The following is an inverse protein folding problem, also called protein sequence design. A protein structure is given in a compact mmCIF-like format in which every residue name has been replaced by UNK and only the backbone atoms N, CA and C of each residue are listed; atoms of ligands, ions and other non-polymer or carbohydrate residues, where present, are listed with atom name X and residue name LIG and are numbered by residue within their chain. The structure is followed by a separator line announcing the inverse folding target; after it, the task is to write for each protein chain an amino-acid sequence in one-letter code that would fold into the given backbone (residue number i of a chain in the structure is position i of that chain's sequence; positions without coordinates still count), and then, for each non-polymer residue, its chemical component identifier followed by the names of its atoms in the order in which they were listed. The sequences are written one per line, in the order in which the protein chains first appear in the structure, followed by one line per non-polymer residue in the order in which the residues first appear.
data_IF_932576031541
#
_entry.id   IF_932576031541
#
_cell.length_a   1.000
_cell.length_b   1.000
_cell.length_c   1.000
_cell.angle_alpha   90.00
_cell.angle_beta   90.00
_cell.angle_gamma   90.00
#
_symmetry.space_group_name_H-M   'P 1'
#
loop_
_entity.id
_entity.type
_entity.pdbx_description
1 polymer ?
#
# COMPACT_ATOMS: atom_id res chain seq x y z
N UNK A 1 -43.82 7.88 3.88
CA UNK A 1 -42.73 6.89 4.48
C UNK A 1 -41.72 7.19 3.32
N UNK A 2 -41.14 8.23 3.77
CA UNK A 2 -39.58 8.05 3.07
C UNK A 2 -38.98 7.31 2.83
N UNK A 3 -38.82 6.20 1.81
CA UNK A 3 -37.70 5.09 1.60
C UNK A 3 -36.58 5.43 1.73
N UNK A 4 -35.41 5.01 2.51
CA UNK A 4 -34.13 5.29 3.33
C UNK A 4 -33.69 4.97 1.75
N UNK A 5 -32.22 5.40 1.35
CA UNK A 5 -31.47 5.50 0.24
C UNK A 5 -30.50 4.04 0.75
N UNK A 6 -31.35 2.88 -0.01
CA UNK A 6 -30.55 1.61 0.10
C UNK A 6 -29.03 1.62 -0.40
N UNK A 7 -27.88 1.14 1.00
CA UNK A 7 -26.39 1.38 0.65
C UNK A 7 -26.66 0.36 -1.10
N UNK A 8 -25.38 1.13 -1.64
CA UNK A 8 -25.73 0.53 -2.91
C UNK A 8 -24.89 -0.81 -2.81
N UNK A 9 -23.73 -0.95 -1.61
CA UNK A 9 -23.17 -2.39 -1.37
C UNK A 9 -23.77 -3.34 -1.43
N UNK A 10 -25.29 -3.31 -0.57
CA UNK A 10 -26.07 -4.03 -0.54
C UNK A 10 -26.42 -4.88 -1.50
N UNK A 11 -27.04 -4.48 -2.48
CA UNK A 11 -27.49 -4.63 -4.22
C UNK A 11 -26.36 -5.39 -4.99
N UNK A 12 -25.08 -4.34 -5.13
CA UNK A 12 -23.93 -4.98 -5.78
C UNK A 12 -23.42 -6.46 -4.87
N UNK A 13 -23.36 -6.71 -3.66
CA UNK A 13 -23.00 -7.96 -3.19
C UNK A 13 -23.31 -9.23 -3.62
N UNK A 14 -24.79 -9.55 -3.91
CA UNK A 14 -25.24 -10.78 -4.43
C UNK A 14 -25.02 -10.71 -6.01
N UNK A 15 -24.67 -9.89 -6.38
CA UNK A 15 -24.96 -9.92 -7.89
C UNK A 15 -23.14 -10.30 -8.08
N UNK A 16 -21.99 -10.11 -7.18
CA UNK A 16 -20.73 -10.26 -7.55
C UNK A 16 -20.39 -11.53 -7.32
N UNK A 17 -21.46 -12.29 -6.62
CA UNK A 17 -21.64 -13.69 -5.52
C UNK A 17 -22.11 -14.39 -6.71
N UNK A 18 -23.14 -13.74 -7.79
CA UNK A 18 -23.93 -14.51 -8.66
C UNK A 18 -23.02 -14.73 -9.83
N UNK A 19 -21.87 -14.10 -10.10
CA UNK A 19 -20.77 -14.18 -11.21
C UNK A 19 -21.28 -12.96 -12.10
N UNK A 20 -21.54 -12.16 -11.42
CA UNK A 20 -21.96 -11.05 -12.26
C UNK A 20 -20.23 -10.00 -12.06
N UNK A 21 -20.05 -9.30 -13.36
CA UNK A 21 -18.94 -8.90 -13.66
C UNK A 21 -18.84 -7.25 -13.58
N UNK A 22 -18.26 -6.54 -12.49
CA UNK A 22 -18.35 -5.01 -12.59
C UNK A 22 -17.73 -4.50 -13.50
N UNK A 23 -17.91 -3.97 -14.34
CA UNK A 23 -17.49 -3.35 -15.66
C UNK A 23 -16.80 -1.06 -15.00
N UNK A 24 -15.65 -0.93 -16.29
CA UNK A 24 -15.28 0.88 -15.50
C UNK A 24 -16.16 1.72 -15.97
N UNK A 25 -17.24 1.03 -17.13
CA UNK A 25 -18.08 2.05 -17.25
C UNK A 25 -19.48 2.39 -16.21
N UNK A 26 -19.45 3.84 -15.69
CA UNK A 26 -20.50 3.88 -14.96
C UNK A 26 -21.79 4.62 -15.48
N UNK A 27 -22.72 4.05 -15.00
CA UNK A 27 -24.69 4.38 -15.44
C UNK A 27 -24.39 6.55 -14.90
N UNK A 28 -24.83 7.19 -16.14
CA UNK A 28 -24.94 8.55 -15.63
C UNK A 28 -25.92 9.19 -15.07
N UNK A 29 -27.04 7.92 -14.85
CA UNK A 29 -28.17 8.48 -13.82
C UNK A 29 -28.05 8.48 -12.47
N UNK A 30 -26.95 7.41 -11.60
CA UNK A 30 -26.85 7.45 -10.25
C UNK A 30 -25.28 6.85 -10.18
N UNK A 31 -24.71 6.94 -10.64
CA UNK A 31 -23.32 6.64 -10.92
C UNK A 31 -22.98 5.37 -10.24
N UNK A 32 -23.85 4.54 -10.75
CA UNK A 32 -23.51 3.25 -10.50
C UNK A 32 -22.48 2.36 -10.89
N UNK A 33 -21.81 1.52 -10.95
CA UNK A 33 -21.12 0.91 -11.81
C UNK A 33 -22.00 -0.24 -12.86
N UNK A 34 -21.64 -0.10 -14.22
CA UNK A 34 -22.28 -1.13 -15.08
C UNK A 34 -22.01 -2.40 -14.56
N UNK A 35 -22.86 -3.48 -14.39
CA UNK A 35 -22.42 -4.62 -14.71
C UNK A 35 -22.78 -5.72 -15.64
N UNK A 36 -21.58 -6.47 -16.33
CA UNK A 36 -22.03 -7.65 -17.08
C UNK A 36 -22.49 -9.09 -16.36
N UNK A 37 -23.40 -9.14 -17.39
CA UNK A 37 -24.27 -10.99 -16.59
C UNK A 37 -23.29 -12.01 -16.65
N UNK A 38 -23.67 -13.27 -15.76
CA UNK A 38 -22.20 -14.31 -16.03
C UNK A 38 -22.60 -14.61 -17.56
N UNK A 39 -21.46 -15.81 -18.06
CA UNK A 39 -21.63 -15.97 -19.44
C UNK A 39 -21.79 -15.14 -20.58
N UNK A 40 -22.06 -13.73 -20.57
CA UNK A 40 -22.41 -12.85 -21.46
C UNK A 40 -23.78 -12.94 -21.83
N UNK A 41 -24.72 -13.44 -20.95
CA UNK A 41 -26.17 -13.71 -21.75
C UNK A 41 -27.11 -12.39 -21.82
N UNK A 42 -26.57 -11.26 -22.11
CA UNK A 42 -27.01 -10.31 -21.86
C UNK A 42 -26.38 -9.28 -22.14
N UNK A 43 -27.53 -7.74 -22.48
CA UNK A 43 -26.09 -6.23 -21.81
C UNK A 43 -26.13 -6.36 -20.78
N UNK A 44 -25.02 -5.03 -20.68
CA UNK A 44 -24.49 -4.96 -19.75
C UNK A 44 -25.57 -3.88 -19.19
N UNK A 45 -26.08 -4.10 -17.49
CA UNK A 45 -27.14 -3.30 -16.88
C UNK A 45 -26.57 -2.50 -15.44
N UNK A 46 -27.22 -1.54 -15.10
CA UNK A 46 -26.55 -0.60 -13.73
C UNK A 46 -27.57 -1.78 -13.02
N UNK A 47 -26.67 -2.03 -12.20
CA UNK A 47 -27.48 -2.92 -10.68
C UNK A 47 -28.31 -2.44 -9.88
N UNK A 48 -28.44 -0.53 -9.87
CA UNK A 48 -29.11 0.28 -8.89
C UNK A 48 -30.40 0.42 -9.67
N UNK A 49 -30.08 1.19 -10.95
CA UNK A 49 -31.16 1.32 -12.08
C UNK A 49 -31.84 -0.03 -12.00
N UNK A 50 -31.47 -0.78 -12.20
CA UNK A 50 -32.62 -1.91 -12.63
C UNK A 50 -32.78 -2.51 -11.33
N UNK A 51 -32.52 -2.84 -10.32
CA UNK A 51 -33.57 -2.68 -9.33
C UNK A 51 -34.50 -2.06 -8.93
N UNK A 52 -34.16 -0.33 -8.68
CA UNK A 52 -35.25 0.54 -8.99
C UNK A 52 -36.56 -0.16 -9.65
N UNK A 53 -36.43 -0.23 -10.91
CA UNK A 53 -36.62 -0.20 -12.20
C UNK A 53 -37.74 -1.51 -12.23
N UNK A 54 -37.23 -2.49 -11.29
CA UNK A 54 -38.08 -3.54 -11.01
C UNK A 54 -39.30 -3.18 -10.12
N UNK A 55 -40.28 -2.79 -11.09
CA UNK A 55 -41.91 -2.79 -10.27
C UNK A 55 -41.93 -4.20 -9.60
N UNK A 56 -41.80 -3.80 -8.23
CA UNK A 56 -41.72 -5.36 -7.74
C UNK A 56 -43.15 -6.59 -7.73
N UNK A 57 -42.00 -7.57 -8.55
CA UNK A 57 -42.34 -8.61 -9.03
C UNK A 57 -43.02 -9.17 -8.16
N UNK A 58 -44.33 -9.25 -7.95
CA UNK A 58 -44.82 -9.47 -6.66
C UNK A 58 -43.81 -11.10 -6.59
N UNK A 59 -42.89 -11.40 -5.28
CA UNK A 59 -42.66 -12.58 -4.59
C UNK A 59 -42.58 -13.40 -6.00
N UNK A 60 -41.19 -13.33 -6.15
CA UNK A 60 -40.18 -14.19 -7.17
C UNK A 60 -39.92 -15.19 -5.35
N UNK A 61 -40.72 -16.44 -5.41
CA UNK A 61 -40.39 -17.33 -4.33
C UNK A 61 -38.90 -18.20 -4.55
N UNK A 62 -38.48 -17.08 -4.19
CA UNK A 62 -37.03 -17.80 -3.43
C UNK A 62 -37.06 -18.75 -2.40
N UNK A 63 -37.21 -20.15 -2.55
CA UNK A 63 -36.69 -21.36 -2.06
C UNK A 63 -36.49 -21.19 -1.01
N UNK A 64 -37.17 -20.54 0.34
CA UNK A 64 -36.37 -20.66 1.44
C UNK A 64 -36.20 -21.94 1.78
N UNK A 65 -34.37 -22.86 1.91
CA UNK A 65 -34.09 -23.39 2.65
C UNK A 65 -33.97 -22.52 4.23
N UNK A 66 -35.09 -23.25 4.22
CA UNK A 66 -35.49 -22.46 6.24
C UNK A 66 -35.34 -24.02 6.67
N UNK A 67 -34.11 -24.47 7.04
CA UNK A 67 -34.66 -25.50 8.28
C UNK A 67 -33.26 -25.41 9.03
N UNK A 68 -33.96 -24.54 10.02
CA UNK A 68 -33.43 -24.56 11.49
C UNK A 68 -32.51 -25.62 11.90
N UNK A 69 -31.61 -24.76 12.33
CA UNK A 69 -31.09 -25.40 13.89
C UNK A 69 -30.08 -24.15 14.54
N UNK A 70 -30.43 -23.28 15.24
CA UNK A 70 -29.70 -23.15 16.70
C UNK A 70 -29.80 -22.07 17.69
N UNK A 71 -30.37 -22.05 18.54
CA UNK A 71 -29.96 -21.28 19.95
C UNK A 71 -30.54 -19.52 19.76
N UNK A 72 -31.29 -19.56 20.19
CA UNK A 72 -32.15 -18.26 21.02
C UNK A 72 -31.09 -17.96 22.11
N UNK A 73 -30.47 -16.99 22.15
CA UNK A 73 -30.12 -16.39 23.41
C UNK A 73 -30.07 -15.09 23.09
N UNK A 74 -30.74 -14.57 24.22
CA UNK A 74 -30.90 -13.05 23.99
C UNK A 74 -29.96 -12.65 25.09
N UNK A 75 -29.18 -11.83 24.12
CA UNK A 75 -28.35 -10.75 25.17
C UNK A 75 -28.92 -9.33 24.64
N UNK A 76 -29.55 -8.77 25.31
CA UNK A 76 -30.07 -7.02 25.54
C UNK A 76 -28.32 -6.70 26.18
N UNK A 77 -27.52 -6.29 25.33
CA UNK A 77 -26.48 -5.32 25.65
C UNK A 77 -26.81 -4.13 24.59
N UNK A 78 -26.98 -2.60 25.09
CA UNK A 78 -26.54 -1.54 25.30
C UNK A 78 -25.85 -0.90 23.72
N UNK A 79 -26.73 -0.43 22.79
CA UNK A 79 -26.44 0.70 22.04
C UNK A 79 -26.10 1.85 22.72
N UNK A 80 -24.85 1.83 22.84
CA UNK A 80 -23.63 2.94 22.82
C UNK A 80 -22.72 3.57 22.08
N UNK A 81 -22.44 4.30 21.54
CA UNK A 81 -21.66 4.90 20.53
C UNK A 81 -21.08 4.41 19.22
N UNK A 82 -20.39 4.21 18.26
CA UNK A 82 -20.54 5.93 17.90
C UNK A 82 -20.16 5.74 15.94
N UNK A 83 -20.08 6.94 15.17
CA UNK A 83 -20.25 6.69 13.75
C UNK A 83 -19.33 6.33 12.74
N UNK A 84 -18.94 5.42 12.13
CA UNK A 84 -18.08 4.95 11.09
C UNK A 84 -17.96 5.76 10.67
N UNK A 85 -16.67 6.53 10.90
CA UNK A 85 -16.29 7.37 10.30
C UNK A 85 -14.75 7.10 9.14
N UNK A 86 -15.67 6.71 7.53
CA UNK A 86 -14.62 6.48 6.94
C UNK A 86 -13.33 7.37 6.85
N UNK A 87 -11.85 6.82 6.43
CA UNK A 87 -11.01 7.04 6.21
C UNK A 87 -10.95 8.32 5.64
N UNK A 88 -11.06 9.67 5.74
CA UNK A 88 -11.19 10.80 5.14
C UNK A 88 -9.16 11.03 5.88
N UNK A 89 -8.19 11.22 4.81
CA UNK A 89 -6.90 11.28 4.94
C UNK A 89 -6.74 12.96 4.43
N UNK A 90 -7.86 13.61 5.93
CA UNK A 90 -7.49 14.76 5.88
C UNK A 90 -7.00 15.06 7.96
N UNK A 91 -6.07 15.82 8.27
CA UNK A 91 -5.34 16.13 8.88
C UNK A 91 -6.21 16.87 10.26
N UNK A 92 -6.00 16.94 11.73
CA UNK A 92 -6.59 17.65 12.55
C UNK A 92 -7.76 17.01 12.75
N UNK A 93 -7.46 16.30 14.29
CA UNK A 93 -6.94 17.08 15.79
C UNK A 93 -6.96 16.19 17.08
N UNK A 94 -5.93 16.31 17.35
CA UNK A 94 -5.76 15.74 18.60
C UNK A 94 -6.79 14.97 19.26
N UNK A 95 -7.66 14.62 19.89
CA UNK A 95 -8.63 14.22 21.12
C UNK A 95 -7.55 13.21 22.18
N UNK A 96 -8.01 13.52 23.43
CA UNK A 96 -7.10 12.89 24.27
C UNK A 96 -7.59 11.72 24.39
N UNK A 97 -6.71 10.70 23.93
CA UNK A 97 -7.08 8.94 24.33
C UNK A 97 -6.08 8.51 25.13
N UNK A 98 -6.45 7.81 26.39
CA UNK A 98 -5.77 7.60 27.50
C UNK A 98 -5.38 5.76 26.83
N UNK A 99 -4.05 5.86 27.33
CA UNK A 99 -3.11 4.82 27.38
C UNK A 99 -3.04 3.24 26.14
N UNK A 100 -4.15 3.42 25.99
CA UNK A 100 -4.61 1.63 25.40
C UNK A 100 -4.68 1.79 24.26
N UNK A 101 -4.39 3.18 23.43
CA UNK A 101 -4.04 3.35 21.41
C UNK A 101 -2.97 3.67 21.62
N UNK A 102 -1.96 3.51 21.96
CA UNK A 102 -0.55 3.39 21.90
C UNK A 102 -0.02 2.14 20.70
N UNK A 103 -0.63 0.75 21.34
CA UNK A 103 -0.34 -0.15 20.59
C UNK A 103 -1.39 -0.25 19.33
N UNK A 104 -2.61 -0.41 19.46
CA UNK A 104 -3.40 0.02 17.63
C UNK A 104 -2.71 1.38 16.47
N UNK A 105 -1.93 2.15 17.34
CA UNK A 105 -1.51 3.21 16.55
C UNK A 105 -0.48 2.65 16.12
N UNK A 106 0.54 1.85 16.88
CA UNK A 106 1.84 1.72 16.27
C UNK A 106 1.40 0.39 15.16
N UNK A 107 0.92 -0.62 15.29
CA UNK A 107 -0.07 -1.06 14.83
C UNK A 107 -0.21 -0.93 13.33
N UNK A 108 -1.05 0.37 13.48
CA UNK A 108 -1.24 0.47 12.15
C UNK A 108 -0.50 1.56 11.38
N UNK A 109 0.53 2.27 11.92
CA UNK A 109 2.08 2.75 11.66
C UNK A 109 2.44 1.51 11.00
N UNK A 110 2.70 0.92 11.84
CA UNK A 110 3.72 -0.22 10.86
C UNK A 110 2.98 -1.13 10.07
N UNK A 111 1.63 -1.17 9.50
CA UNK A 111 1.22 -1.52 8.91
C UNK A 111 1.54 -0.25 6.99
N UNK A 112 1.03 0.61 7.49
CA UNK A 112 1.65 1.74 6.68
C UNK A 112 2.94 1.55 6.02
N UNK A 113 4.19 1.65 6.64
CA UNK A 113 5.22 1.36 6.14
C UNK A 113 5.33 0.09 5.77
N UNK A 114 4.98 -0.92 6.00
CA UNK A 114 5.28 -2.46 5.22
C UNK A 114 4.38 -2.14 4.14
N UNK A 115 3.63 -1.54 3.84
CA UNK A 115 2.79 -1.93 2.55
C UNK A 115 3.77 -0.33 0.97
N UNK A 116 4.30 0.37 2.04
CA UNK A 116 5.32 0.82 1.04
C UNK A 116 6.23 0.80 0.42
N UNK A 117 7.04 -0.30 1.69
CA UNK A 117 7.97 -1.02 1.30
C UNK A 117 7.80 -2.24 0.43
N UNK A 118 6.56 -2.94 0.79
CA UNK A 118 6.20 -4.27 -0.39
C UNK A 118 6.43 -3.64 -1.60
N UNK A 119 5.44 -2.38 -1.66
CA UNK A 119 5.41 -1.80 -3.24
C UNK A 119 6.55 -1.52 -3.71
N UNK A 120 7.80 -1.46 -3.27
CA UNK A 120 8.69 -0.83 -3.84
C UNK A 120 9.76 -2.64 -4.08
N UNK A 121 9.96 -3.27 -3.62
CA UNK A 121 9.83 -4.40 -3.51
C UNK A 121 9.56 -5.09 -4.96
N UNK A 122 8.00 -4.95 -4.66
CA UNK A 122 7.74 -5.79 -6.11
C UNK A 122 7.79 -5.09 -7.13
N UNK A 123 8.03 -3.88 -7.36
CA UNK A 123 8.89 -3.03 -8.63
C UNK A 123 9.55 -3.67 -8.75
N UNK A 124 10.97 -3.97 -7.91
CA UNK A 124 12.14 -4.75 -8.55
C UNK A 124 12.23 -6.12 -8.54
N UNK A 125 10.50 -6.39 -8.92
CA UNK A 125 10.41 -8.08 -9.40
C UNK A 125 10.18 -9.09 -8.02
N UNK A 126 10.72 -8.92 -6.76
CA UNK A 126 10.21 -9.45 -5.71
C UNK A 126 8.56 -9.54 -5.96
N UNK A 127 8.43 -11.07 -5.30
CA UNK A 127 7.07 -11.98 -5.03
C UNK A 127 6.76 -12.13 -3.55
N UNK A 128 5.26 -11.38 -3.25
CA UNK A 128 4.70 -12.03 -2.21
C UNK A 128 4.42 -13.29 -2.33
N UNK A 129 4.47 -13.92 -0.38
CA UNK A 129 4.07 -15.07 -0.33
C UNK A 129 3.19 -15.35 0.73
N UNK A 130 2.36 -16.47 0.52
CA UNK A 130 1.27 -16.54 1.54
C UNK A 130 1.65 -16.39 3.07
N UNK A 131 2.98 -16.26 3.15
CA UNK A 131 3.61 -16.79 4.69
C UNK A 131 4.04 -15.51 5.14
N UNK A 132 3.67 -15.47 6.77
CA UNK A 132 3.81 -14.23 7.32
C UNK A 132 4.95 -14.51 8.37
N UNK A 133 6.14 -12.98 8.43
CA UNK A 133 7.36 -13.04 9.16
C UNK A 133 7.29 -13.72 10.60
N UNK A 134 7.54 -14.53 10.76
CA UNK A 134 7.83 -15.55 12.77
C UNK A 134 8.44 -14.36 13.44
N UNK A 135 9.15 -13.28 12.98
CA UNK A 135 9.23 -12.43 14.05
C UNK A 135 8.08 -11.57 14.44
N UNK A 136 8.55 -11.35 15.93
CA UNK A 136 7.16 -10.88 16.56
C UNK A 136 7.58 -9.31 16.73
N UNK A 137 8.17 -8.59 15.91
CA UNK A 137 8.57 -7.37 16.49
C UNK A 137 7.73 -6.97 14.51
N UNK A 138 6.77 -7.98 14.24
CA UNK A 138 6.38 -7.65 12.74
C UNK A 138 5.34 -8.17 12.78
N UNK A 139 3.88 -7.10 12.79
CA UNK A 139 3.02 -7.78 13.02
C UNK A 139 1.90 -8.34 11.33
N UNK A 140 2.06 -9.54 11.20
CA UNK A 140 1.06 -9.71 9.77
C UNK A 140 1.91 -9.58 8.47
N UNK A 141 3.12 -9.20 8.51
CA UNK A 141 3.75 -8.65 7.57
C UNK A 141 3.72 -10.08 6.59
N UNK A 142 3.87 -10.04 5.53
CA UNK A 142 3.69 -11.54 4.65
C UNK A 142 5.57 -11.02 4.10
N UNK A 143 5.75 -12.37 4.03
CA UNK A 143 7.54 -12.59 3.63
C UNK A 143 7.31 -11.85 1.45
N UNK A 144 8.78 -11.90 1.13
CA UNK A 144 8.38 -11.70 -0.17
C UNK A 144 10.07 -12.62 -0.76
N UNK A 145 9.60 -13.47 -1.86
CA UNK A 145 10.26 -14.50 -2.51
C UNK A 145 11.01 -13.14 -3.51
N UNK A 146 12.86 -13.81 -3.04
CA UNK A 146 14.05 -12.62 -3.59
C UNK A 146 13.57 -13.44 -5.51
N UNK A 147 14.04 -12.19 -6.04
CA UNK A 147 14.18 -12.54 -7.49
C UNK A 147 15.16 -13.36 -7.82
N UNK A 148 16.55 -13.09 -7.00
CA UNK A 148 17.27 -13.67 -7.78
C UNK A 148 17.76 -15.32 -7.22
N UNK A 149 17.40 -15.83 -5.85
CA UNK A 149 17.09 -16.47 -5.11
C UNK A 149 16.01 -16.64 -4.45
N UNK A 150 15.18 -18.27 -5.07
CA UNK A 150 13.98 -17.72 -5.25
C UNK A 150 13.82 -19.17 -3.95
N UNK A 151 14.77 -19.80 -3.17
CA UNK A 151 14.43 -20.41 -2.08
C UNK A 151 14.40 -19.49 -0.86
N UNK A 152 15.34 -18.50 -1.11
CA UNK A 152 14.55 -17.19 0.41
C UNK A 152 13.70 -16.80 0.15
N UNK A 153 13.33 -16.20 1.08
CA UNK A 153 11.97 -15.35 1.82
C UNK A 153 12.75 -14.08 2.36
N UNK A 154 12.14 -12.92 2.30
CA UNK A 154 12.79 -11.22 2.77
C UNK A 154 11.41 -11.08 3.66
N UNK A 155 11.33 -10.78 4.49
CA UNK A 155 10.48 -9.11 5.34
C UNK A 155 11.12 -8.19 5.24
N UNK A 156 10.48 -7.10 4.79
CA UNK A 156 10.05 -6.00 4.52
C UNK A 156 10.89 -4.88 5.24
N UNK A 157 9.87 -5.43 6.54
CA UNK A 157 10.30 -4.38 8.20
C UNK A 157 11.56 -4.96 8.68
N UNK A 158 11.91 -5.98 9.04
CA UNK A 158 13.26 -6.48 9.88
C UNK A 158 14.11 -6.37 8.96
N UNK A 159 14.34 -6.69 7.73
CA UNK A 159 15.15 -7.08 6.57
C UNK A 159 15.67 -8.71 6.91
N UNK A 160 14.85 -9.39 7.65
CA UNK A 160 16.01 -10.77 8.03
C UNK A 160 15.76 -11.23 6.69
N UNK A 161 16.07 -12.26 6.01
CA UNK A 161 15.97 -13.44 5.22
C UNK A 161 15.72 -14.90 5.88
N UNK A 162 14.76 -15.80 5.70
CA UNK A 162 14.44 -17.08 5.74
C UNK A 162 14.62 -18.19 4.88
N UNK A 163 14.90 -19.22 5.52
CA UNK A 163 15.11 -20.37 4.45
C UNK A 163 13.68 -20.89 4.05
N UNK A 164 13.26 -21.88 3.55
CA UNK A 164 12.07 -22.48 3.20
C UNK A 164 11.17 -23.03 4.54
N UNK A 165 11.63 -22.96 5.67
CA UNK A 165 11.44 -23.50 7.02
C UNK A 165 11.35 -22.92 7.76
N UNK A 166 11.06 -21.11 7.33
CA UNK A 166 11.03 -20.04 8.30
C UNK A 166 12.54 -19.70 8.85
N UNK A 167 13.08 -20.36 9.07
CA UNK A 167 14.36 -20.04 9.88
C UNK A 167 15.18 -18.99 9.22
N UNK A 168 15.68 -18.24 10.45
CA UNK A 168 16.05 -17.26 9.66
C UNK A 168 17.51 -17.17 9.40
N UNK A 169 18.25 -17.01 8.34
CA UNK A 169 19.43 -17.54 7.50
C UNK A 169 20.71 -16.03 8.07
N UNK A 170 20.29 -14.60 7.87
CA UNK A 170 20.73 -13.62 9.04
C UNK A 170 20.02 -12.99 10.46
N UNK A 171 20.61 -13.63 10.89
CA UNK A 171 19.97 -13.77 12.61
C UNK A 171 20.49 -12.00 12.87
N UNK A 172 19.91 -11.07 13.47
CA UNK A 172 20.05 -9.59 13.50
C UNK A 172 21.80 -9.57 14.20
N UNK A 173 22.77 -8.95 13.09
CA UNK A 173 23.59 -8.79 13.62
C UNK A 173 23.54 -7.57 14.67
N UNK A 174 23.42 -8.33 16.04
CA UNK A 174 23.28 -6.95 17.31
C UNK A 174 24.43 -6.16 16.95
N UNK A 175 24.16 -4.98 16.70
CA UNK A 175 25.02 -3.90 16.64
C UNK A 175 25.53 -3.89 17.76
N UNK A 176 26.55 -4.32 18.54
CA UNK A 176 27.63 -4.08 19.54
C UNK A 176 27.43 -2.62 19.40
N UNK A 177 26.66 -2.07 20.14
CA UNK A 177 27.26 -0.18 21.12
C UNK A 177 28.54 -1.00 21.59
N UNK A 178 29.58 0.40 20.98
CA UNK A 178 30.73 0.29 21.69
C UNK A 178 30.51 0.36 22.90
N UNK A 179 31.01 -0.73 24.02
CA UNK A 179 31.31 0.23 25.82
C UNK A 179 31.97 0.58 25.61
N UNK A 180 31.66 2.29 26.03
CA UNK A 180 32.36 3.13 26.47
C UNK A 180 32.93 2.47 27.98
N UNK A 181 34.29 2.44 28.02
CA UNK A 181 35.14 2.24 28.95
C UNK A 181 35.51 3.34 29.76
N UNK A 182 34.99 3.41 31.28
CA UNK A 182 35.11 5.13 31.72
C UNK A 182 36.64 5.21 32.27
N UNK A 183 37.60 5.02 31.34
CA UNK A 183 39.09 5.56 31.57
C UNK A 183 39.33 6.58 31.90
N UNK A 184 39.29 7.71 32.87
CA UNK A 184 40.02 8.89 33.46
C UNK A 184 41.49 8.64 32.09
N UNK A 185 41.66 9.69 32.25
CA UNK A 185 43.46 10.71 32.04
C UNK A 185 42.94 11.89 31.38
N UNK A 186 43.45 12.94 31.52
CA UNK A 186 43.12 14.42 31.52
C UNK A 186 44.11 15.17 30.07
N UNK A 187 44.19 15.80 29.39
CA UNK A 187 44.37 16.71 28.98
C UNK A 187 45.10 16.55 27.33
N UNK A 188 44.27 17.17 26.48
CA UNK A 188 45.11 17.96 25.57
C UNK A 188 44.35 18.76 24.56
N UNK A 189 44.75 20.08 24.06
CA UNK A 189 43.74 20.85 23.08
C UNK A 189 43.80 20.26 21.86
N UNK A 190 42.77 21.29 20.99
CA UNK A 190 42.34 21.39 19.81
C UNK A 190 43.14 20.95 18.84
N UNK A 191 42.70 20.25 17.79
CA UNK A 191 43.02 20.90 16.28
C UNK A 191 41.62 20.38 15.32
N UNK A 192 41.02 21.44 14.47
CA UNK A 192 40.03 21.07 13.51
C UNK A 192 40.77 20.57 12.59
N UNK A 193 40.28 19.69 11.53
CA UNK A 193 40.19 19.55 10.03
C UNK A 193 38.62 19.57 9.20
N UNK A 194 38.19 20.54 8.99
CA UNK A 194 37.18 20.49 7.92
C UNK A 194 37.76 20.42 7.04
N UNK A 195 36.86 18.50 6.06
CA UNK A 195 36.85 18.40 4.78
C UNK A 195 36.03 17.34 4.05
N UNK A 196 34.88 18.27 3.58
CA UNK A 196 34.02 17.47 2.71
C UNK A 196 33.44 18.47 2.25
N UNK A 197 33.99 20.07 2.32
CA UNK A 197 32.95 21.28 1.03
C UNK A 197 32.81 20.69 0.07
N UNK A 198 33.32 19.89 -1.01
CA UNK A 198 33.56 19.52 -2.48
C UNK A 198 32.66 19.04 -3.08
N UNK A 199 32.42 17.71 -1.99
CA UNK A 199 31.61 16.84 -2.83
C UNK A 199 29.87 17.15 -2.35
N UNK A 200 29.79 17.79 -1.56
CA UNK A 200 28.29 18.63 -1.04
C UNK A 200 27.86 19.33 -1.92
N UNK A 201 28.69 20.45 -2.38
CA UNK A 201 28.86 21.15 -3.35
C UNK A 201 28.41 20.76 -4.76
N UNK A 202 28.67 19.91 -5.23
CA UNK A 202 29.27 18.93 -6.20
C UNK A 202 27.62 18.37 -6.96
N UNK A 203 27.11 17.90 -5.48
CA UNK A 203 25.47 16.87 -5.21
C UNK A 203 24.81 18.10 -5.34
N UNK A 204 24.52 19.29 -4.71
CA UNK A 204 23.70 20.06 -4.39
C UNK A 204 23.71 20.51 -5.86
N UNK A 205 24.75 21.15 -6.79
CA UNK A 205 24.46 21.62 -8.14
C UNK A 205 23.66 20.61 -9.66
N UNK A 206 23.99 19.42 -9.02
CA UNK A 206 23.49 18.59 -10.09
C UNK A 206 21.95 18.11 -9.21
N UNK A 207 21.48 18.16 -8.97
CA UNK A 207 20.16 17.99 -7.93
C UNK A 207 19.57 19.58 -8.63
N UNK A 208 20.28 20.72 -8.58
CA UNK A 208 19.58 21.72 -9.46
C UNK A 208 19.45 21.86 -10.19
N UNK A 209 20.12 21.15 -11.73
CA UNK A 209 20.28 20.81 -12.76
C UNK A 209 19.22 20.38 -13.34
N UNK A 210 18.64 19.19 -12.46
CA UNK A 210 17.53 17.91 -12.70
C UNK A 210 16.30 18.66 -12.21
N UNK A 211 16.39 19.72 -11.53
CA UNK A 211 14.68 20.19 -11.45
C UNK A 211 14.69 20.99 -12.28
N UNK A 212 15.53 21.78 -13.10
CA UNK A 212 15.39 22.91 -14.10
C UNK A 212 15.44 21.93 -15.44
N UNK A 213 15.37 20.99 -16.05
CA UNK A 213 15.32 20.30 -17.00
C UNK A 213 13.89 19.90 -16.62
N UNK A 214 13.18 19.32 -15.94
CA UNK A 214 12.25 18.71 -15.75
C UNK A 214 10.74 19.67 -16.11
N UNK A 215 11.02 20.27 -16.12
CA UNK A 215 9.89 20.94 -16.72
C UNK A 215 9.65 21.44 -18.42
N UNK A 216 10.67 21.08 -18.89
CA UNK A 216 10.93 20.87 -20.84
C UNK A 216 10.59 19.95 -21.61
N UNK A 217 9.82 18.90 -21.08
CA UNK A 217 9.90 17.89 -21.57
C UNK A 217 8.42 18.37 -22.72
N UNK A 218 8.84 18.07 -23.80
CA UNK A 218 8.10 18.52 -25.07
C UNK A 218 7.09 17.49 -25.63
N UNK A 219 6.14 17.76 -25.28
CA UNK A 219 4.66 16.66 -25.38
C UNK A 219 4.50 16.37 -26.94
N UNK A 220 5.71 16.32 -27.77
CA UNK A 220 5.45 16.61 -28.96
C UNK A 220 5.39 14.46 -29.30
N UNK A 221 4.26 14.52 -30.30
CA UNK A 221 3.86 13.05 -30.17
C UNK A 221 4.75 12.16 -31.36
N UNK A 222 6.33 12.60 -31.66
CA UNK A 222 7.45 12.04 -32.47
C UNK A 222 8.24 11.59 -31.77
N UNK A 223 8.23 10.27 -32.08
CA UNK A 223 9.31 9.03 -31.49
C UNK A 223 10.61 9.11 -31.94
N UNK A 224 10.92 10.08 -33.02
CA UNK A 224 12.37 10.38 -32.92
C UNK A 224 13.21 11.81 -32.85
N UNK A 225 12.00 12.32 -32.04
CA UNK A 225 13.07 13.60 -31.24
C UNK A 225 13.14 12.77 -29.88
N UNK A 226 12.28 12.24 -29.61
CA UNK A 226 12.56 11.29 -28.00
C UNK A 226 13.75 10.77 -27.83
N UNK A 227 14.15 9.79 -29.03
CA UNK A 227 15.64 8.99 -28.96
C UNK A 227 17.07 10.40 -28.94
N UNK A 228 16.43 11.53 -29.95
CA UNK A 228 17.45 12.09 -30.06
C UNK A 228 17.73 12.92 -28.24
N UNK A 229 16.87 13.39 -27.69
CA UNK A 229 17.06 13.33 -26.31
C UNK A 229 18.02 12.42 -25.45
N UNK A 230 17.03 11.20 -25.45
CA UNK A 230 18.45 10.09 -24.81
C UNK A 230 19.35 10.00 -24.94
N UNK A 231 19.97 10.02 -26.29
CA UNK A 231 21.31 10.04 -27.15
C UNK A 231 22.29 11.68 -26.58
N UNK A 232 21.50 12.81 -26.41
CA UNK A 232 22.03 13.68 -25.69
C UNK A 232 22.56 13.96 -24.43
N UNK A 233 21.82 13.32 -23.22
CA UNK A 233 21.40 13.32 -22.20
C UNK A 233 23.08 12.00 -22.13
N UNK A 234 22.67 10.92 -22.44
CA UNK A 234 24.06 9.92 -22.59
C UNK A 234 25.08 10.38 -22.61
N UNK A 235 25.35 11.51 -23.53
CA UNK A 235 27.16 11.94 -24.22
C UNK A 235 27.49 12.17 -23.01
N UNK A 236 26.66 13.21 -22.33
CA UNK A 236 26.53 14.48 -20.87
C UNK A 236 26.71 13.41 -19.88
N UNK A 237 26.40 12.69 -19.64
CA UNK A 237 26.74 11.72 -18.43
C UNK A 237 28.26 10.71 -19.24
N UNK A 238 28.78 10.19 -19.85
CA UNK A 238 29.68 9.69 -19.92
C UNK A 238 30.79 11.08 -20.12
N UNK A 239 30.65 12.38 -20.78
CA UNK A 239 31.80 13.59 -20.06
C UNK A 239 31.60 13.51 -19.13
N UNK A 240 31.07 13.86 -17.80
CA UNK A 240 30.83 13.73 -16.08
C UNK A 240 31.53 12.72 -15.77
N UNK A 241 31.76 11.54 -16.22
CA UNK A 241 31.83 10.19 -15.30
C UNK A 241 33.91 10.29 -15.72
N UNK A 242 33.99 11.21 -17.06
CA UNK A 242 35.55 11.35 -17.26
C UNK A 242 36.51 12.35 -16.61
N UNK A 243 35.31 13.42 -16.26
CA UNK A 243 35.92 14.50 -15.24
C UNK A 243 36.12 14.21 -13.69
N UNK A 244 35.46 13.38 -13.20
CA UNK A 244 35.42 12.43 -12.12
C UNK A 244 36.37 11.80 -11.86
N UNK A 245 37.35 11.14 -13.02
CA UNK A 245 38.38 10.68 -12.63
C UNK A 245 39.39 10.91 -12.93
#
# INVERSE_FOLDING_TARGET
MQLMPQDRSTILSPLLLAGWTMLQESCTTCYSPYMRPPNNEGPDRCAYCEAQNQNPPGVVDIPMLNDRARSENSMDDDEKDSPGEYCQVNGMAAGPQTASNTDHDFRRQQLIRASEALGEKMLLGYALLGDICPNTSCFAVPLLRLPQDRSKRLCVLCDNTYDANNTPLNPPTVLETPQQTPANLPGHDRMSLNATSSVEKTINAISQFLETESSKIPTSSDPSESLRFIRDCAETILILQKIAK
#
